data_IF_789775899568
#
_entry.id   IF_789775899568
#
_cell.length_a   1.000
_cell.length_b   1.000
_cell.length_c   1.000
_cell.angle_alpha   90.00
_cell.angle_beta   90.00
_cell.angle_gamma   90.00
#
_symmetry.space_group_name_H-M   'P 1'
#
loop_
_entity.id
_entity.type
_entity.pdbx_description
1 polymer ?
#
# COMPACT_ATOMS: atom_id res chain seq x y z
N UNK A 1 26.81 -17.71 15.57
CA UNK A 1 25.28 -17.48 15.65
C UNK A 1 24.75 -15.94 15.72
N UNK A 2 25.02 -14.97 14.81
CA UNK A 2 24.89 -13.36 15.44
C UNK A 2 23.77 -13.59 16.04
N UNK A 3 23.02 -13.55 17.36
CA UNK A 3 21.62 -13.05 17.55
C UNK A 3 21.62 -11.53 17.55
N UNK A 4 21.03 -11.23 16.20
CA UNK A 4 20.63 -9.87 16.10
C UNK A 4 19.22 -9.59 15.97
N UNK A 5 18.33 -9.60 17.19
CA UNK A 5 17.29 -8.55 17.32
C UNK A 5 16.97 -7.77 15.90
N UNK A 6 15.95 -7.90 15.28
CA UNK A 6 15.86 -7.24 14.02
C UNK A 6 16.69 -5.86 14.17
N UNK A 7 17.72 -5.20 13.69
CA UNK A 7 18.06 -3.99 13.79
C UNK A 7 17.05 -2.84 13.15
N UNK A 8 16.32 -2.54 14.54
CA UNK A 8 15.20 -1.77 14.56
C UNK A 8 15.68 -0.83 15.42
N UNK A 9 15.66 0.64 14.47
CA UNK A 9 16.35 1.97 15.01
C UNK A 9 15.85 2.72 16.02
N UNK A 10 14.52 2.18 15.93
CA UNK A 10 13.22 2.82 16.54
C UNK A 10 11.93 1.72 17.26
N UNK A 11 12.04 1.30 18.18
CA UNK A 11 11.63 0.13 19.09
C UNK A 11 10.44 0.71 19.09
N UNK A 12 10.43 1.71 19.99
CA UNK A 12 8.74 2.42 20.14
C UNK A 12 8.02 2.65 19.06
N UNK A 13 8.48 3.32 18.16
CA UNK A 13 7.51 3.37 16.79
C UNK A 13 7.54 2.13 16.68
N UNK A 14 8.31 1.08 16.31
CA UNK A 14 7.54 -0.25 15.72
C UNK A 14 6.96 -1.11 16.47
N UNK A 15 6.93 -1.05 18.05
CA UNK A 15 5.85 -1.82 18.70
C UNK A 15 4.52 -1.15 18.46
N UNK A 16 4.73 0.47 18.86
CA UNK A 16 3.01 1.33 18.15
C UNK A 16 2.63 1.23 17.01
N UNK A 17 3.42 0.93 15.82
CA UNK A 17 2.99 0.37 14.51
C UNK A 17 2.21 -0.91 14.66
N UNK A 18 2.44 -2.20 15.24
CA UNK A 18 2.42 -3.37 15.33
C UNK A 18 0.84 -3.57 16.55
N UNK A 19 0.87 -2.28 17.23
CA UNK A 19 -0.25 -2.78 17.96
C UNK A 19 -1.32 -2.18 17.22
N UNK A 20 -1.16 -1.30 16.31
CA UNK A 20 -2.10 -0.73 15.15
C UNK A 20 -2.18 -1.39 14.14
N UNK A 21 -2.10 -2.45 14.16
CA UNK A 21 -2.39 -3.84 13.20
C UNK A 21 -1.13 -4.17 11.88
N UNK A 22 -0.54 -3.31 12.37
CA UNK A 22 0.86 -3.29 11.24
C UNK A 22 1.81 -4.68 10.72
N UNK A 23 1.90 -5.13 9.71
CA UNK A 23 2.72 -6.15 9.81
C UNK A 23 4.27 -5.87 9.83
N UNK A 24 4.69 -7.01 10.55
CA UNK A 24 5.86 -7.08 11.45
C UNK A 24 7.70 -6.11 10.18
N UNK A 25 7.53 -6.34 8.96
CA UNK A 25 8.07 -5.91 7.80
C UNK A 25 8.05 -4.49 7.78
N UNK A 26 6.95 -4.42 7.34
CA UNK A 26 6.10 -2.83 7.45
C UNK A 26 6.87 -1.82 8.33
N UNK A 27 6.16 -2.13 9.76
CA UNK A 27 6.72 -1.63 10.78
C UNK A 27 8.28 -0.85 11.25
N UNK A 28 9.03 -2.18 11.07
CA UNK A 28 10.51 -2.31 10.92
C UNK A 28 10.84 -1.15 9.67
N UNK A 29 10.73 -1.35 8.37
CA UNK A 29 10.93 -0.26 7.43
C UNK A 29 10.37 1.20 8.01
N UNK A 30 9.74 1.48 8.74
CA UNK A 30 9.10 2.84 8.76
C UNK A 30 9.82 2.80 10.42
N UNK A 31 10.22 2.22 11.03
CA UNK A 31 11.05 2.45 12.16
C UNK A 31 12.44 2.67 11.79
N UNK A 32 12.91 2.13 10.91
CA UNK A 32 14.46 1.73 10.56
C UNK A 32 14.88 3.26 9.54
N UNK A 33 13.49 3.97 9.09
CA UNK A 33 13.45 5.55 7.90
C UNK A 33 14.05 6.49 8.48
N UNK A 34 14.47 7.36 8.70
CA UNK A 34 15.07 8.47 9.35
C UNK A 34 13.49 9.44 8.68
N UNK A 35 13.36 10.83 9.18
CA UNK A 35 12.25 11.23 8.64
C UNK A 35 10.51 10.22 7.91
N UNK A 36 10.06 9.14 8.63
CA UNK A 36 9.69 8.53 7.92
C UNK A 36 7.86 9.32 8.31
N UNK A 37 7.51 10.02 9.39
CA UNK A 37 6.71 11.01 9.85
C UNK A 37 6.76 12.16 8.57
N UNK A 38 7.61 12.53 7.84
CA UNK A 38 7.89 13.62 7.09
C UNK A 38 7.30 13.08 5.29
N UNK A 39 8.08 11.78 5.29
CA UNK A 39 7.91 10.72 3.97
C UNK A 39 6.55 10.32 3.87
N UNK A 40 6.06 9.74 4.92
CA UNK A 40 4.58 8.92 5.05
C UNK A 40 3.51 10.08 5.15
N UNK A 41 3.74 10.84 5.99
CA UNK A 41 2.53 11.88 6.22
C UNK A 41 2.30 12.82 5.01
N UNK A 42 3.06 12.98 4.16
CA UNK A 42 2.76 13.91 2.80
C UNK A 42 1.46 13.07 2.23
N UNK A 43 1.38 11.50 2.23
CA UNK A 43 0.29 11.03 1.13
C UNK A 43 -0.92 10.79 2.18
N UNK A 44 -0.96 11.12 3.51
CA UNK A 44 -2.25 10.63 3.85
C UNK A 44 -3.28 11.85 3.79
N UNK A 45 -3.26 13.03 3.33
CA UNK A 45 -4.35 14.31 3.21
C UNK A 45 -4.18 14.52 1.68
N UNK A 46 -3.51 14.07 0.78
CA UNK A 46 -3.87 14.24 -0.64
C UNK A 46 -4.09 12.64 -1.01
N UNK A 47 -5.40 12.89 -1.26
CA UNK A 47 -6.78 11.79 -2.54
C UNK A 47 -5.88 11.98 -3.59
N UNK A 48 -4.62 12.05 -4.00
CA UNK A 48 -4.08 11.52 -5.30
C UNK A 48 -3.73 10.10 -5.14
N UNK A 49 -4.55 9.11 -4.77
CA UNK A 49 -3.82 8.05 -5.52
C UNK A 49 -3.41 8.49 -7.24
N UNK A 50 -1.98 8.05 -7.17
CA UNK A 50 -1.54 7.90 -8.44
C UNK A 50 -2.53 7.68 -9.76
N UNK A 51 -2.90 8.62 -10.30
CA UNK A 51 -4.17 9.03 -11.13
C UNK A 51 -3.10 8.18 -12.61
N UNK A 52 -2.22 7.93 -12.91
CA UNK A 52 -1.25 7.95 -13.56
C UNK A 52 -0.36 6.76 -13.38
N UNK A 53 -0.49 5.24 -13.09
CA UNK A 53 -0.22 4.26 -13.17
C UNK A 53 -0.81 3.89 -14.50
N UNK A 54 0.27 3.80 -16.04
CA UNK A 54 0.50 2.88 -16.75
C UNK A 54 -0.75 1.78 -16.75
N UNK A 55 -1.04 0.82 -15.52
CA UNK A 55 -1.70 -0.18 -14.91
C UNK A 55 -2.59 -0.11 -14.92
N UNK A 56 -3.79 0.48 -15.40
CA UNK A 56 -5.10 0.13 -15.46
C UNK A 56 -6.06 0.01 -14.14
N UNK A 57 -5.55 1.28 -12.91
CA UNK A 57 -6.71 1.21 -12.31
C UNK A 57 -6.30 0.20 -11.11
N UNK A 58 -7.68 0.21 -10.11
CA UNK A 58 -7.86 -0.45 -8.96
C UNK A 58 -8.47 -1.92 -9.52
N UNK A 59 -8.68 -2.58 -8.87
CA UNK A 59 -9.35 -4.27 -8.73
C UNK A 59 -10.89 -4.19 -9.06
N UNK A 60 -11.09 -3.37 -7.97
CA UNK A 60 -12.78 -2.93 -8.29
C UNK A 60 -12.87 -1.97 -9.18
N UNK A 61 -12.16 -1.11 -9.89
CA UNK A 61 -12.39 -0.84 -11.35
C UNK A 61 -12.69 -1.47 -12.13
N UNK A 62 -11.53 -2.39 -12.13
CA UNK A 62 -11.12 -3.39 -13.12
C UNK A 62 -12.45 -4.32 -13.42
N UNK A 63 -12.95 -4.88 -12.58
CA UNK A 63 -13.98 -5.65 -12.11
C UNK A 63 -14.89 -5.01 -12.42
N UNK A 64 -15.45 -3.39 -12.33
CA UNK A 64 -16.63 -3.00 -13.02
C UNK A 64 -15.77 -2.22 -14.88
N UNK A 65 -15.01 -2.55 -14.81
CA UNK A 65 -14.67 -2.13 -16.57
C UNK A 65 -15.38 -3.74 -17.07
N UNK A 66 -14.65 -4.70 -16.62
CA UNK A 66 -14.78 -6.13 -17.46
C UNK A 66 -16.42 -6.57 -17.50
N UNK A 67 -17.39 -6.10 -16.21
CA UNK A 67 -18.62 -6.37 -16.40
C UNK A 67 -19.30 -5.49 -17.44
N UNK A 68 -18.74 -4.17 -17.74
CA UNK A 68 -19.44 -3.06 -19.04
C UNK A 68 -18.58 -4.05 -20.34
N UNK A 69 -17.39 -4.21 -19.92
CA UNK A 69 -17.17 -4.62 -21.79
C UNK A 69 -17.19 -5.83 -22.07
N UNK A 70 -17.00 -6.68 -21.08
CA UNK A 70 -17.81 -8.02 -21.42
C UNK A 70 -19.15 -8.37 -21.99
N UNK A 71 -20.04 -7.59 -21.49
CA UNK A 71 -21.64 -7.28 -22.46
C UNK A 71 -21.72 -6.91 -23.14
N UNK A 72 -20.71 -5.51 -23.50
CA UNK A 72 -20.91 -5.05 -25.32
C UNK A 72 -19.93 -6.29 -26.02
N UNK A 73 -19.01 -6.80 -25.48
CA UNK A 73 -18.52 -7.97 -26.56
C UNK A 73 -19.61 -9.07 -26.82
N UNK A 74 -20.22 -9.25 -25.85
CA UNK A 74 -20.79 -10.33 -26.05
C UNK A 74 -22.45 -10.19 -26.71
N UNK A 75 -23.30 -8.90 -26.48
CA UNK A 75 -23.71 -8.26 -27.56
C UNK A 75 -23.69 -8.28 -29.03
N UNK A 76 -22.15 -8.00 -29.45
CA UNK A 76 -21.42 -8.32 -30.78
C UNK A 76 -21.70 -9.51 -31.25
N UNK A 77 -21.50 -10.52 -30.83
CA UNK A 77 -21.37 -11.98 -31.06
C UNK A 77 -22.69 -13.00 -31.44
N UNK A 78 -23.62 -11.88 -31.87
CA UNK A 78 -25.34 -12.54 -31.86
C UNK A 78 -25.62 -12.43 -33.38
#
# INVERSE_FOLDING_TARGET
MPSKSANVKNEEQYEALKDKGMSKQRAAKIANTPDASKKGGKKSGSGKKNKDSSQGGTTAQKKKAGSKGGKATAKKKS
#
